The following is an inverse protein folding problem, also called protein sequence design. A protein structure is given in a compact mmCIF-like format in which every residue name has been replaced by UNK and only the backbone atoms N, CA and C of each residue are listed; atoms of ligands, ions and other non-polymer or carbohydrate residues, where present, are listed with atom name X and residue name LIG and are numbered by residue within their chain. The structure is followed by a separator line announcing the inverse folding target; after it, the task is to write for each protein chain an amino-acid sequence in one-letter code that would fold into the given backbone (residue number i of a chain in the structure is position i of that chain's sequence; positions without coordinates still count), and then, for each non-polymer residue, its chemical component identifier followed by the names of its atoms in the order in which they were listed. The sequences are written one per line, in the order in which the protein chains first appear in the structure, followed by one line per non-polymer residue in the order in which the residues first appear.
data_IF_458982239508
#
_entry.id   IF_458982239508
#
_cell.length_a   1.000
_cell.length_b   1.000
_cell.length_c   1.000
_cell.angle_alpha   90.00
_cell.angle_beta   90.00
_cell.angle_gamma   90.00
#
_symmetry.space_group_name_H-M   'P 1'
#
loop_
_entity.id
_entity.type
_entity.pdbx_description
1 polymer ?
#
# COMPACT_ATOMS: atom_id res chain seq x y z
N UNK A 1 4.66 -5.44 -13.33
CA UNK A 1 3.29 -5.44 -13.24
C UNK A 1 3.22 -4.74 -12.17
N UNK A 2 2.42 -3.42 -12.09
CA UNK A 2 2.29 -2.24 -11.12
C UNK A 2 2.11 -2.84 -10.32
N UNK A 3 1.83 -2.34 -9.01
CA UNK A 3 1.29 -3.25 -7.36
C UNK A 3 0.84 -2.04 -6.82
N UNK A 4 -0.42 -1.69 -6.32
CA UNK A 4 -0.65 -0.32 -5.87
C UNK A 4 -0.95 -0.58 -4.24
N UNK A 5 -0.79 -0.09 -3.31
CA UNK A 5 -1.50 0.42 -1.95
C UNK A 5 -2.44 1.03 -1.72
N UNK A 6 -3.61 0.96 -1.16
CA UNK A 6 -4.71 1.63 -1.40
C UNK A 6 -4.87 2.54 0.24
N UNK A 7 -4.33 4.10 0.41
CA UNK A 7 -4.08 4.93 1.67
C UNK A 7 -5.18 5.85 2.25
N UNK A 8 -5.65 5.76 3.09
CA UNK A 8 -6.96 7.08 3.22
C UNK A 8 -6.36 7.95 4.69
N UNK A 9 -7.23 8.98 4.13
CA UNK A 9 -6.86 10.05 4.47
C UNK A 9 -7.41 10.67 5.62
N UNK A 10 -7.92 10.26 6.91
CA UNK A 10 -8.80 10.42 7.96
C UNK A 10 -9.04 11.92 8.05
N UNK A 11 -10.15 12.35 8.18
CA UNK A 11 -10.47 14.07 9.50
C UNK A 11 -9.36 14.21 10.13
N UNK A 12 -9.12 13.81 11.07
CA UNK A 12 -8.03 13.88 11.59
C UNK A 12 -6.28 14.05 11.48
N UNK A 13 -6.02 14.34 10.26
CA UNK A 13 -4.97 14.53 9.64
C UNK A 13 -3.85 13.57 9.28
N UNK A 14 -4.45 12.36 9.97
CA UNK A 14 -3.65 10.98 10.14
C UNK A 14 -3.95 10.30 8.46
N UNK A 15 -2.66 9.40 8.06
CA UNK A 15 -2.69 8.54 7.08
C UNK A 15 -3.35 6.99 7.37
N UNK A 16 -3.99 6.33 6.79
CA UNK A 16 -3.95 4.98 6.74
C UNK A 16 -4.14 4.01 5.71
N UNK A 17 -3.22 2.68 6.45
CA UNK A 17 -3.11 1.58 4.79
C UNK A 17 -4.10 0.82 5.05
N UNK A 18 -4.33 0.11 3.77
CA UNK A 18 -5.64 -0.69 3.61
C UNK A 18 -4.70 -1.89 3.57
N UNK A 19 -4.58 -2.39 4.40
CA UNK A 19 -3.97 -4.29 4.93
C UNK A 19 -5.09 -5.02 3.63
N UNK A 20 -6.08 -4.85 3.33
CA UNK A 20 -6.94 -5.88 2.77
C UNK A 20 -8.27 -5.91 4.16
N UNK A 21 -8.30 -6.07 4.81
CA UNK A 21 -9.40 -6.11 5.98
C UNK A 21 -9.68 -4.97 6.48
N UNK A 22 -8.61 -4.11 6.94
CA UNK A 22 -8.89 -2.95 7.82
C UNK A 22 -8.06 -1.90 7.27
N UNK A 23 -8.01 -0.67 8.29
CA UNK A 23 -7.22 -0.23 7.93
C UNK A 23 -6.29 0.50 8.97
N UNK A 24 -4.59 0.15 9.10
CA UNK A 24 -3.78 0.99 9.80
C UNK A 24 -3.27 1.92 9.65
N UNK A 25 -2.99 2.38 10.76
CA UNK A 25 -2.87 3.80 11.25
C UNK A 25 -1.30 3.91 10.56
N UNK A 26 -0.97 4.69 9.38
CA UNK A 26 0.53 4.72 9.38
C UNK A 26 1.42 5.70 10.59
N UNK A 27 2.16 5.47 10.90
CA UNK A 27 2.95 6.46 11.76
C UNK A 27 3.88 6.89 11.10
N UNK A 28 4.46 8.23 11.34
CA UNK A 28 5.40 9.40 10.70
C UNK A 28 6.93 9.10 10.82
N UNK A 29 6.81 8.22 10.68
CA UNK A 29 8.29 7.23 11.13
C UNK A 29 8.86 6.64 9.84
N UNK A 30 8.41 6.48 8.94
CA UNK A 30 8.86 5.56 7.61
C UNK A 30 8.09 5.18 6.28
N UNK A 31 9.14 6.20 5.47
CA UNK A 31 8.69 6.01 4.25
C UNK A 31 8.48 4.48 3.39
N UNK A 32 8.83 3.77 4.30
CA UNK A 32 8.57 1.75 4.01
C UNK A 32 7.10 1.63 4.26
N UNK A 33 6.27 2.10 4.91
CA UNK A 33 5.03 1.65 5.30
C UNK A 33 4.37 1.33 3.72
N UNK A 34 5.16 1.50 2.46
CA UNK A 34 4.30 0.74 1.87
C UNK A 34 4.67 -0.68 1.37
N UNK A 35 5.02 -1.92 2.35
CA UNK A 35 5.28 -2.59 2.40
C UNK A 35 4.62 -3.83 3.07
N UNK A 36 4.30 -2.98 4.08
CA UNK A 36 2.84 -4.03 4.90
C UNK A 36 1.95 -3.88 4.34
N UNK A 37 1.50 -2.60 3.87
CA UNK A 37 0.35 -3.08 2.86
C UNK A 37 -0.51 -4.78 2.28
N UNK A 38 -1.95 -4.33 1.91
CA UNK A 38 -1.97 -5.49 0.54
C UNK A 38 -1.92 -4.44 -0.92
N UNK A 39 -0.97 -5.42 -1.22
CA UNK A 39 -0.93 -4.94 -2.11
C UNK A 39 -1.96 -5.26 -3.73
N UNK A 40 -1.96 -4.64 -4.40
CA UNK A 40 -2.98 -4.99 -5.74
C UNK A 40 -2.76 -4.29 -7.35
N UNK A 41 -2.93 -5.74 -7.96
CA UNK A 41 -3.13 -4.91 -9.42
C UNK A 41 -4.22 -4.25 -10.04
N UNK A 42 -4.13 -3.63 -11.10
CA UNK A 42 -5.21 -2.68 -11.81
C UNK A 42 -5.76 -3.64 -11.95
N UNK A 43 -6.16 -4.81 -12.22
CA UNK A 43 -7.48 -5.82 -12.21
C UNK A 43 -8.25 -5.81 -10.68
N UNK A 44 -7.78 -6.42 -9.43
CA UNK A 44 -8.21 -6.03 -8.43
C UNK A 44 -8.37 -4.58 -7.60
N UNK A 45 -7.81 -3.39 -8.19
CA UNK A 45 -7.77 -2.17 -7.66
C UNK A 45 -9.51 -1.75 -7.53
N UNK A 46 -10.24 -1.75 -8.31
CA UNK A 46 -11.14 -1.69 -8.37
C UNK A 46 -12.39 -2.37 -7.08
N UNK A 47 -12.22 -3.64 -7.02
CA UNK A 47 -12.62 -4.33 -5.82
C UNK A 47 -12.24 -3.79 -4.39
N UNK A 48 -11.18 -3.70 -4.22
CA UNK A 48 -10.33 -3.04 -3.51
C UNK A 48 -10.42 -1.98 -2.60
N UNK A 49 -10.88 -0.75 -3.82
CA UNK A 49 -11.34 0.94 -3.68
C UNK A 49 -12.64 0.76 -2.87
N UNK A 50 -13.41 -0.22 -3.77
CA UNK A 50 -15.28 -0.62 -3.14
C UNK A 50 -15.10 -1.06 -1.96
N UNK A 51 -13.91 -2.02 -0.89
CA UNK A 51 -14.19 -2.59 0.41
C UNK A 51 -13.67 -1.93 1.14
N UNK A 52 -12.23 -1.31 0.77
CA UNK A 52 -11.93 -0.45 1.72
C UNK A 52 -12.45 0.70 1.73
N UNK A 53 -13.37 1.27 0.71
CA UNK A 53 -14.53 2.86 0.87
C UNK A 53 -15.50 2.38 2.15
N UNK A 54 -16.08 1.28 1.96
CA UNK A 54 -17.18 0.54 3.11
C UNK A 54 -16.38 0.36 4.35
N UNK A 55 -15.13 -0.21 4.40
CA UNK A 55 -14.44 -0.09 5.76
C UNK A 55 -14.09 1.48 6.44
N UNK A 56 -13.77 2.27 5.60
CA UNK A 56 -14.04 3.58 5.82
C UNK A 56 -14.64 4.18 6.50
N UNK A 57 -15.98 4.04 5.42
CA UNK A 57 -17.15 4.77 6.62
C UNK A 57 -17.67 4.35 7.44
N UNK A 58 -17.36 2.63 7.46
CA UNK A 58 -17.88 2.01 8.92
C UNK A 58 -16.66 2.65 10.64
N UNK A 59 -15.42 2.84 10.06
CA UNK A 59 -14.52 3.11 11.13
C UNK A 59 -15.00 4.49 11.60
N UNK A 60 -14.92 5.22 10.53
CA UNK A 60 -14.97 7.06 10.08
C UNK A 60 -16.22 7.01 10.22
N UNK A 61 -17.73 6.92 10.62
CA UNK A 61 -19.11 7.02 10.10
C UNK A 61 -18.96 8.68 9.89
N UNK A 62 -18.44 9.78 10.74
CA UNK A 62 -18.21 10.84 10.99
C UNK A 62 -17.34 11.52 9.41
N UNK A 63 -17.01 10.61 9.33
CA UNK A 63 -16.07 11.38 7.97
C UNK A 63 -17.28 11.38 6.65
N UNK A 64 -17.56 12.34 5.98
CA UNK A 64 -18.13 12.72 5.04
C UNK A 64 -17.72 12.39 3.53
N UNK A 65 -16.27 12.72 3.49
CA UNK A 65 -15.89 12.97 2.32
C UNK A 65 -14.59 12.14 2.53
N UNK A 66 -14.91 10.78 2.19
CA UNK A 66 -13.62 9.87 2.31
C UNK A 66 -12.73 9.75 1.00
N UNK A 67 -11.54 10.21 1.65
CA UNK A 67 -10.74 10.33 0.45
C UNK A 67 -9.41 9.39 -0.03
N UNK A 68 -9.89 8.19 -0.72
CA UNK A 68 -8.82 6.86 -1.46
C UNK A 68 -8.14 7.23 -1.94
N UNK A 69 -6.84 7.13 -1.45
CA UNK A 69 -5.52 7.47 -2.90
C UNK A 69 -4.59 6.06 -3.41
N UNK A 70 -4.75 5.67 -4.21
CA UNK A 70 -3.85 4.24 -4.66
C UNK A 70 -2.50 4.80 -4.42
N UNK A 71 -2.23 4.22 -4.30
CA UNK A 71 -0.10 4.50 -4.33
C UNK A 71 1.04 3.46 -4.46
N UNK A 72 1.21 4.17 -6.09
CA UNK A 72 2.20 2.58 -6.77
C UNK A 72 2.96 2.01 -5.80
N UNK A 73 3.17 1.41 -5.42
CA UNK A 73 4.44 0.58 -4.77
C UNK A 73 5.65 0.74 -6.02
N UNK A 74 6.51 1.35 -5.91
CA UNK A 74 8.09 0.98 -6.67
C UNK A 74 8.26 -0.55 -5.97
N UNK A 75 8.36 -1.53 -7.30
CA UNK A 75 8.96 -2.70 -7.07
C UNK A 75 10.06 -2.66 -7.68
N UNK A 76 11.40 -2.17 -6.91
CA UNK A 76 12.52 -2.24 -7.38
C UNK A 76 12.52 -3.25 -8.17
N UNK A 77 13.29 -3.29 -9.46
CA UNK A 77 13.63 -4.84 -9.90
C UNK A 77 15.36 -4.82 -9.11
N UNK A 78 15.20 -5.02 -8.03
CA UNK A 78 16.30 -5.37 -7.53
C UNK A 78 16.26 -7.01 -6.74
N UNK A 79 16.35 -7.69 -8.13
CA UNK A 79 16.76 -9.17 -8.51
C UNK A 79 17.35 -9.42 -9.62
N UNK A 80 17.77 -8.22 -10.52
CA UNK A 80 19.16 -8.03 -11.34
C UNK A 80 20.27 -7.25 -11.29
N UNK A 81 21.15 -7.77 -10.23
CA UNK A 81 22.54 -7.88 -10.31
C UNK A 81 23.38 -7.78 -9.18
N UNK A 82 24.20 -9.28 -9.30
CA UNK A 82 25.46 -8.57 -8.06
C UNK A 82 25.58 -9.92 -6.92
N UNK A 83 25.68 -11.47 -7.41
CA UNK A 83 25.95 -12.34 -6.35
C UNK A 83 26.55 -13.22 -6.46
N UNK A 84 27.99 -13.35 -7.05
CA UNK A 84 29.05 -14.27 -7.66
C UNK A 84 28.77 -15.15 -8.40
N UNK A 85 29.35 -14.77 -9.66
CA UNK A 85 29.65 -15.30 -10.79
C UNK A 85 30.98 -14.69 -10.86
N UNK A 86 32.43 -15.79 -10.61
CA UNK A 86 33.80 -15.46 -10.54
C UNK A 86 34.84 -15.24 -9.46
N UNK A 87 35.38 -16.00 -9.16
CA UNK A 87 36.68 -16.00 -9.48
C UNK A 87 37.53 -17.24 -9.16
N UNK A 88 38.11 -18.25 -10.45
CA UNK A 88 39.41 -18.88 -10.89
C UNK A 88 39.65 -20.37 -10.00
N UNK A 89 39.73 -21.45 -10.69
CA UNK A 89 40.43 -22.51 -11.26
C UNK A 89 41.87 -22.04 -10.18
N UNK A 90 42.77 -23.01 -9.61
CA UNK A 90 43.31 -23.66 -9.00
C UNK A 90 44.12 -25.06 -9.08
#
# INVERSE_FOLDING_TARGET
MAIYNITYKAPDDKDYLWNGSTFDLVKEENEKLFFSGKSYNEDEMAEALLKSYKAAKQLFPADNDIHLEPVEIPVSDQDTEGGHRHRMTS
#
